data_IF_327085694230
#
_entry.id   IF_327085694230
#
_cell.length_a   1.000
_cell.length_b   1.000
_cell.length_c   1.000
_cell.angle_alpha   90.00
_cell.angle_beta   90.00
_cell.angle_gamma   90.00
#
_symmetry.space_group_name_H-M   'P 1'
#
loop_
_entity.id
_entity.type
_entity.pdbx_description
1 polymer ?
#
# COMPACT_ATOMS: atom_id res chain seq x y z
N UNK A 1 14.87 1.85 23.18
CA UNK A 1 14.00 3.24 21.85
C UNK A 1 13.00 2.33 21.14
N UNK A 2 11.41 2.56 20.90
CA UNK A 2 10.91 1.96 20.35
C UNK A 2 10.32 3.25 19.19
N UNK A 3 10.46 2.26 17.21
CA UNK A 3 10.25 3.52 16.32
C UNK A 3 8.90 2.48 15.96
N UNK A 4 8.11 3.34 15.97
CA UNK A 4 6.63 2.71 14.90
C UNK A 4 6.93 2.74 13.21
N UNK A 5 6.66 2.47 12.52
CA UNK A 5 6.39 3.08 10.83
C UNK A 5 5.21 2.38 10.87
N UNK A 6 4.31 2.71 9.80
CA UNK A 6 3.21 2.83 9.51
C UNK A 6 3.46 2.36 7.92
N UNK A 7 2.41 1.43 7.55
CA UNK A 7 2.64 0.89 6.12
C UNK A 7 0.75 0.45 5.56
N UNK A 8 0.68 1.05 4.87
CA UNK A 8 -0.62 0.90 4.63
C UNK A 8 -0.91 0.06 3.07
N UNK A 9 -1.87 -1.21 3.53
CA UNK A 9 -2.15 -1.65 2.18
C UNK A 9 -3.46 -1.51 1.55
N UNK A 10 -3.38 -0.87 0.34
CA UNK A 10 -5.01 -0.45 -0.58
C UNK A 10 -5.61 -1.62 -0.84
N UNK A 11 -7.06 -1.69 -0.81
CA UNK A 11 -7.73 -2.48 -1.91
C UNK A 11 -6.98 -2.84 -2.78
N UNK A 12 -7.03 -3.54 -4.19
CA UNK A 12 -6.62 -3.35 -4.95
C UNK A 12 -7.69 -2.92 -5.93
N UNK A 13 -7.66 -1.87 -6.28
CA UNK A 13 -8.46 -0.77 -7.09
C UNK A 13 -7.31 -0.13 -8.08
N UNK A 14 -7.15 0.65 -9.40
CA UNK A 14 -7.06 1.40 -9.44
C UNK A 14 -6.61 2.48 -8.73
N UNK A 15 -5.55 3.24 -8.62
CA UNK A 15 -4.88 4.80 -7.97
C UNK A 15 -6.54 5.24 -8.30
N UNK A 16 -6.88 5.82 -9.53
CA UNK A 16 -7.48 7.13 -9.76
C UNK A 16 -9.01 6.12 -8.68
N UNK A 17 -9.51 5.25 -9.21
CA UNK A 17 -10.80 4.39 -8.62
C UNK A 17 -10.58 3.89 -7.74
N UNK A 18 -9.65 4.11 -6.64
CA UNK A 18 -10.01 3.85 -5.26
C UNK A 18 -11.04 4.37 -4.57
N UNK A 19 -11.41 3.83 -3.86
CA UNK A 19 -12.93 4.34 -3.09
C UNK A 19 -11.87 4.65 -2.00
N UNK A 20 -11.22 4.44 -1.04
CA UNK A 20 -10.29 4.31 -0.06
C UNK A 20 -9.52 5.40 -0.24
N UNK A 21 -8.96 5.71 -1.60
CA UNK A 21 -7.82 6.74 -1.99
C UNK A 21 -7.49 7.92 -1.21
N UNK A 22 -9.13 9.04 -0.46
CA UNK A 22 -9.31 9.78 0.87
C UNK A 22 -8.39 9.73 1.54
N UNK A 23 -9.33 8.48 2.63
CA UNK A 23 -8.74 8.04 3.82
C UNK A 23 -7.28 7.75 3.57
N UNK A 24 -6.56 6.92 2.70
CA UNK A 24 -5.20 6.97 2.52
C UNK A 24 -4.56 8.54 2.84
N UNK A 25 -4.81 9.19 2.45
CA UNK A 25 -4.39 10.67 2.06
C UNK A 25 -4.39 11.12 3.72
N UNK A 26 -5.58 10.95 3.95
CA UNK A 26 -5.92 11.36 5.69
C UNK A 26 -5.18 10.88 6.57
N UNK A 27 -4.95 9.74 6.73
CA UNK A 27 -4.27 9.01 7.72
C UNK A 27 -2.73 9.31 7.06
N UNK A 28 -2.38 9.17 6.63
CA UNK A 28 -0.48 9.79 5.77
C UNK A 28 -0.19 11.11 6.26
N UNK A 29 -1.09 11.95 6.60
CA UNK A 29 -1.66 13.52 6.87
C UNK A 29 -1.41 13.42 8.41
N UNK A 30 -2.29 12.40 9.28
CA UNK A 30 -2.51 12.93 10.32
C UNK A 30 -0.57 11.85 10.96
N UNK A 31 -0.01 10.83 10.56
CA UNK A 31 0.75 10.61 10.86
C UNK A 31 2.15 11.18 10.68
N UNK A 32 2.43 11.88 9.53
CA UNK A 32 3.43 12.54 9.44
C UNK A 32 3.51 13.99 11.00
N UNK A 33 2.12 14.70 10.51
CA UNK A 33 2.16 15.50 11.47
C UNK A 33 2.60 15.26 12.80
N UNK A 34 2.38 13.70 13.25
CA UNK A 34 3.26 13.31 14.67
C UNK A 34 4.59 12.93 14.56
N UNK A 35 4.86 12.52 13.20
CA UNK A 35 6.34 12.50 13.34
C UNK A 35 6.23 10.96 13.16
N UNK A 36 5.05 10.03 12.67
CA UNK A 36 5.38 8.60 12.40
C UNK A 36 5.54 8.45 10.83
N UNK A 37 6.53 8.14 10.02
CA UNK A 37 7.14 7.61 8.97
C UNK A 37 6.09 6.67 8.60
N UNK A 38 5.07 6.94 7.62
CA UNK A 38 4.19 6.54 6.98
C UNK A 38 4.54 6.29 5.31
N UNK A 39 4.06 5.06 4.54
CA UNK A 39 4.69 4.45 3.22
C UNK A 39 2.70 3.83 3.07
N UNK A 40 2.55 4.42 2.05
CA UNK A 40 1.26 4.04 1.14
C UNK A 40 1.75 3.24 -0.11
N UNK A 41 1.03 1.83 -0.05
CA UNK A 41 1.69 1.33 -1.11
C UNK A 41 1.11 1.74 -2.27
N UNK A 42 -0.03 1.97 -2.31
CA UNK A 42 -1.24 2.83 -3.31
C UNK A 42 -0.43 3.93 -4.23
N UNK A 43 0.55 5.19 -3.77
CA UNK A 43 1.21 6.15 -4.27
C UNK A 43 2.49 4.97 -5.24
N UNK A 44 2.43 3.44 -4.85
CA UNK A 44 3.72 2.94 -5.54
C UNK A 44 3.24 2.30 -7.04
N UNK A 45 2.28 1.80 -6.78
CA UNK A 45 1.62 0.95 -7.47
C UNK A 45 0.83 1.47 -9.18
N UNK A 46 1.33 1.19 -10.27
CA UNK A 46 0.57 1.85 -10.84
C UNK A 46 -0.71 0.94 -11.47
N UNK A 47 -1.92 1.18 -12.76
CA UNK A 47 -2.85 0.44 -12.52
C UNK A 47 -2.87 -0.80 -13.09
N UNK A 48 -1.60 -0.64 -13.90
CA UNK A 48 -1.61 -2.03 -14.73
C UNK A 48 -1.34 -3.57 -13.59
N UNK A 49 0.10 -2.58 -12.46
CA UNK A 49 0.95 -3.86 -11.55
C UNK A 49 -0.36 -3.82 -10.75
N UNK A 50 -1.17 -3.26 -10.80
CA UNK A 50 -2.54 -3.87 -9.41
C UNK A 50 -3.18 -5.10 -10.02
N UNK A 51 -3.72 -4.93 -11.09
CA UNK A 51 -4.05 -5.57 -11.87
C UNK A 51 -3.01 -6.90 -12.07
N UNK A 52 -1.85 -7.03 -12.30
CA UNK A 52 -1.31 -8.17 -12.60
C UNK A 52 -0.94 -9.36 -10.64
N UNK A 53 -1.35 -8.30 -9.82
CA UNK A 53 -1.03 -8.69 -8.95
C UNK A 53 -2.17 -9.01 -7.63
N UNK A 54 -3.31 -9.11 -8.52
CA UNK A 54 -4.80 -9.72 -7.80
C UNK A 54 -4.83 -11.35 -8.31
N UNK A 55 -5.48 -12.02 -7.43
CA UNK A 55 -5.33 -13.40 -7.14
C UNK A 55 -6.36 -13.43 -8.18
N UNK A 56 -7.49 -13.20 -9.02
CA UNK A 56 -8.81 -12.96 -9.89
C UNK A 56 -9.16 -11.55 -10.11
N UNK A 57 -9.55 -11.39 -10.89
CA UNK A 57 -9.58 -10.64 -11.54
C UNK A 57 -10.83 -9.78 -11.44
N UNK A 58 -11.57 -9.54 -10.54
CA UNK A 58 -12.45 -9.43 -9.35
C UNK A 58 -12.54 -9.86 -7.93
N UNK A 59 -11.43 -9.91 -7.68
CA UNK A 59 -10.27 -9.96 -6.24
C UNK A 59 -9.69 -8.79 -5.68
N UNK A 60 -10.69 -7.71 -4.96
CA UNK A 60 -9.97 -6.76 -4.82
C UNK A 60 -8.96 -6.54 -3.55
N UNK A 61 -9.06 -8.04 -3.09
CA UNK A 61 -8.17 -7.83 -1.83
C UNK A 61 -7.27 -8.99 -1.51
N UNK A 62 -7.49 -9.95 -2.44
CA UNK A 62 -6.24 -11.12 -2.34
C UNK A 62 -5.11 -10.52 -3.19
N UNK A 63 -4.04 -11.02 -2.75
CA UNK A 63 -2.65 -10.58 -3.62
C UNK A 63 -2.40 -12.38 -4.16
N UNK A 64 -2.26 -12.55 -5.42
CA UNK A 64 -1.79 -13.92 -5.96
C UNK A 64 -0.22 -13.68 -5.45
N UNK A 65 0.83 -14.58 -6.04
CA UNK A 65 1.73 -15.32 -5.59
C UNK A 65 2.61 -14.06 -5.82
N UNK A 66 3.15 -13.49 -6.99
CA UNK A 66 3.25 -12.20 -7.24
C UNK A 66 3.41 -10.91 -6.26
N UNK A 67 1.91 -10.68 -6.20
CA UNK A 67 1.30 -9.92 -5.43
C UNK A 67 1.93 -9.87 -3.62
N UNK A 68 2.11 -10.76 -3.51
CA UNK A 68 2.93 -11.21 -2.08
C UNK A 68 4.25 -10.99 -2.28
N UNK A 69 4.70 -11.56 -3.17
CA UNK A 69 6.46 -11.01 -3.34
C UNK A 69 6.80 -9.34 -3.65
N UNK A 70 6.12 -8.93 -4.43
CA UNK A 70 5.89 -7.30 -4.98
C UNK A 70 5.69 -6.79 -3.82
N UNK A 71 4.93 -7.14 -2.47
CA UNK A 71 4.60 -6.39 -1.07
C UNK A 71 5.82 -6.59 -0.25
N UNK A 72 5.89 -7.88 -0.24
CA UNK A 72 7.18 -8.24 0.92
C UNK A 72 7.81 -7.20 0.57
N UNK A 73 8.92 -7.35 -0.84
CA UNK A 73 9.93 -6.74 -0.94
C UNK A 73 9.79 -5.33 -0.79
N UNK A 74 9.26 -4.50 -0.97
CA UNK A 74 8.90 -3.17 -0.67
C UNK A 74 9.08 -2.92 0.87
N UNK A 75 7.59 -4.13 1.52
CA UNK A 75 7.76 -3.84 3.14
C UNK A 75 8.81 -3.83 3.48
N UNK A 76 10.11 -4.72 3.40
CA UNK A 76 11.38 -5.17 3.36
C UNK A 76 11.90 -3.62 3.07
N UNK A 77 11.93 -3.59 2.14
CA UNK A 77 12.91 -1.84 2.10
C UNK A 77 12.46 -0.57 2.76
N UNK A 78 10.97 -0.49 3.20
CA UNK A 78 10.73 0.50 4.33
C UNK A 78 11.56 0.45 5.52
N UNK A 79 11.31 -0.91 6.02
CA UNK A 79 11.18 -0.94 6.88
C UNK A 79 13.16 -1.00 7.46
N UNK A 80 14.11 -1.13 6.50
CA UNK A 80 15.16 -0.96 6.61
C UNK A 80 15.70 0.29 6.53
N UNK A 81 14.99 1.33 6.22
CA UNK A 81 15.31 2.82 5.89
C UNK A 81 14.94 3.48 7.13
#
# INVERSE_FOLDING_TARGET
NFKLKVFICPILQQKKKNKYKHLHTKVETALKEIGIPVFDMLNYLDSQEIQSLKLSPKDEIHLNEKGHSVFSDILMQFIEK
#
